data_IF_609577051115
#
_entry.id   IF_609577051115
#
_cell.length_a   1.000
_cell.length_b   1.000
_cell.length_c   1.000
_cell.angle_alpha   90.00
_cell.angle_beta   90.00
_cell.angle_gamma   90.00
#
_symmetry.space_group_name_H-M   'P 1'
#
loop_
_entity.id
_entity.type
_entity.pdbx_description
1 polymer ?
#
# COMPACT_ATOMS: atom_id res chain seq x y z
N UNK A 1 5.43 26.90 -8.69
CA UNK A 1 5.06 25.65 -8.71
C UNK A 1 5.00 25.22 -7.55
N UNK A 2 3.63 25.32 -6.73
CA UNK A 2 2.91 24.75 -5.58
C UNK A 2 3.06 23.34 -5.54
N UNK A 3 3.93 22.74 -4.64
CA UNK A 3 3.80 21.69 -4.32
C UNK A 3 2.41 21.05 -3.81
N UNK A 4 1.91 20.61 -4.38
CA UNK A 4 0.48 19.85 -4.02
C UNK A 4 0.84 18.62 -3.25
N UNK A 5 1.10 18.07 -2.14
CA UNK A 5 1.18 17.16 -1.60
C UNK A 5 -0.18 16.43 -1.30
N UNK A 6 -1.10 15.33 -2.09
CA UNK A 6 -1.92 14.99 -1.40
C UNK A 6 -2.42 13.74 -0.86
N UNK A 7 -0.57 12.50 -0.69
CA UNK A 7 -0.90 11.82 0.26
C UNK A 7 -1.65 12.37 1.50
N UNK A 8 -2.11 11.55 2.25
CA UNK A 8 -2.20 11.37 3.91
C UNK A 8 -1.25 11.61 5.05
N UNK A 9 -1.57 11.93 6.04
CA UNK A 9 -0.41 12.25 7.06
C UNK A 9 -0.06 13.57 6.90
N UNK A 10 -0.49 14.09 6.78
CA UNK A 10 -0.25 15.65 6.77
C UNK A 10 -0.61 15.89 8.45
N UNK A 11 0.09 15.59 8.96
CA UNK A 11 -0.59 16.37 11.02
C UNK A 11 0.21 17.64 10.74
N UNK A 12 1.21 17.83 10.16
CA UNK A 12 2.03 19.42 10.83
C UNK A 12 1.39 20.18 10.64
N UNK A 13 0.25 19.95 9.49
CA UNK A 13 0.14 21.45 9.26
C UNK A 13 -1.43 21.43 9.54
N UNK A 14 -2.17 20.78 9.77
CA UNK A 14 -3.69 20.46 10.52
C UNK A 14 -3.78 20.38 11.53
N UNK A 15 -4.78 21.05 12.43
CA UNK A 15 -4.88 20.99 14.24
C UNK A 15 -5.48 19.98 14.28
N UNK A 16 -5.08 18.30 13.90
CA UNK A 16 -5.76 17.20 14.21
C UNK A 16 -5.42 16.80 15.58
N UNK A 17 -6.53 16.13 16.36
CA UNK A 17 -6.45 15.04 17.52
C UNK A 17 -6.70 12.82 16.98
N UNK A 18 -6.94 13.22 15.78
CA UNK A 18 -6.67 11.88 15.52
C UNK A 18 -6.38 11.62 13.77
N UNK A 19 -5.60 11.08 13.23
CA UNK A 19 -5.00 10.66 11.90
C UNK A 19 -5.55 9.40 11.91
N UNK A 20 -6.85 9.26 10.77
CA UNK A 20 -7.27 8.40 10.17
C UNK A 20 -6.74 8.19 8.34
N UNK A 21 -6.08 9.08 8.08
CA UNK A 21 -5.98 9.37 6.60
C UNK A 21 -4.68 8.53 6.19
N UNK A 22 -3.94 7.85 7.02
CA UNK A 22 -2.81 6.90 7.31
C UNK A 22 -2.74 5.25 7.33
N UNK A 23 -2.49 4.04 7.06
CA UNK A 23 -3.35 2.92 7.06
C UNK A 23 -1.73 2.44 8.05
N UNK A 24 -1.33 2.66 9.18
CA UNK A 24 -0.48 2.15 9.77
C UNK A 24 -0.90 1.13 10.80
N UNK A 25 -0.12 0.27 11.26
CA UNK A 25 -0.89 -0.70 12.31
C UNK A 25 -1.32 -0.08 13.46
N UNK A 26 -2.25 -0.22 13.55
CA UNK A 26 -2.56 0.51 15.30
C UNK A 26 -2.15 -0.35 16.81
N UNK A 27 -1.18 -1.30 16.72
CA UNK A 27 -0.77 -1.95 17.55
C UNK A 27 0.56 -0.90 17.91
N UNK A 28 1.47 0.16 16.68
CA UNK A 28 2.52 0.34 17.36
C UNK A 28 3.63 -0.32 16.85
N UNK A 29 4.88 0.48 16.78
CA UNK A 29 6.26 -0.38 16.20
C UNK A 29 6.20 -1.90 17.68
N UNK A 30 6.88 -2.77 16.73
CA UNK A 30 6.75 -3.87 18.09
C UNK A 30 8.38 -3.53 19.02
N UNK A 31 8.01 -4.04 20.62
CA UNK A 31 8.78 -2.95 21.39
C UNK A 31 10.17 -3.68 21.34
N UNK A 32 10.80 -4.75 20.84
CA UNK A 32 11.71 -5.12 20.20
C UNK A 32 12.60 -4.66 19.38
N UNK A 33 11.46 -4.12 18.37
CA UNK A 33 11.92 -3.09 17.22
C UNK A 33 12.23 -1.71 17.38
N UNK A 34 11.65 -0.98 18.67
CA UNK A 34 11.93 -0.01 19.15
C UNK A 34 13.19 -0.32 19.67
N UNK A 35 13.41 -1.16 20.41
CA UNK A 35 14.93 -1.34 21.04
C UNK A 35 16.19 -1.41 20.38
N UNK A 36 15.71 -2.23 19.68
CA UNK A 36 16.62 -2.29 18.30
C UNK A 36 17.25 -0.89 17.60
N UNK A 37 15.97 -0.20 16.83
CA UNK A 37 16.14 1.28 16.79
C UNK A 37 16.88 2.11 17.38
N UNK A 38 16.66 1.96 18.96
CA UNK A 38 17.38 2.60 20.28
C UNK A 38 18.80 2.60 19.96
N UNK A 39 19.42 1.41 20.02
CA UNK A 39 20.68 0.30 20.00
C UNK A 39 21.66 1.08 18.64
N UNK A 40 20.78 1.26 17.49
CA UNK A 40 21.15 1.75 16.19
C UNK A 40 21.20 3.26 16.46
N UNK A 41 20.59 3.71 16.98
CA UNK A 41 21.06 5.43 17.19
C UNK A 41 22.45 5.68 18.06
N UNK A 42 22.56 4.92 18.76
CA UNK A 42 23.98 4.71 19.61
C UNK A 42 25.26 4.75 18.10
N UNK A 43 25.01 3.73 17.39
CA UNK A 43 26.02 3.51 16.43
C UNK A 43 25.83 4.75 14.89
N UNK A 44 24.93 5.18 15.24
CA UNK A 44 25.15 6.59 14.09
C UNK A 44 26.81 7.06 13.76
N UNK A 45 27.00 6.98 14.51
CA UNK A 45 28.78 7.65 14.34
C UNK A 45 29.12 7.32 13.02
N UNK A 46 28.78 5.77 12.34
CA UNK A 46 29.89 4.83 11.76
C UNK A 46 28.30 5.29 10.48
N UNK A 47 28.66 4.83 8.94
CA UNK A 47 27.94 4.72 8.13
C UNK A 47 27.00 3.17 8.19
N UNK A 48 25.86 3.41 7.78
CA UNK A 48 25.36 1.55 7.57
C UNK A 48 25.86 0.54 6.59
N UNK A 49 25.77 -0.72 6.90
CA UNK A 49 26.45 -1.34 6.15
C UNK A 49 25.32 -1.39 4.55
N UNK A 50 25.97 -1.27 3.65
CA UNK A 50 25.59 -0.56 1.99
C UNK A 50 25.06 -1.38 1.43
N UNK A 51 25.21 -2.83 1.75
CA UNK A 51 24.56 -4.25 1.14
C UNK A 51 23.08 -4.41 2.25
N UNK A 52 23.17 -3.96 3.47
CA UNK A 52 22.59 -4.34 4.05
C UNK A 52 21.86 -5.91 4.61
N UNK A 53 23.33 -6.83 4.68
CA UNK A 53 23.65 -8.12 4.70
C UNK A 53 22.74 -8.72 5.44
N UNK A 54 22.92 -8.34 6.76
CA UNK A 54 21.87 -9.13 7.91
C UNK A 54 20.77 -8.88 7.92
N UNK A 55 20.09 -7.52 7.16
CA UNK A 55 18.78 -7.59 6.96
C UNK A 55 17.98 -8.31 5.85
N UNK A 56 19.53 -8.17 4.24
CA UNK A 56 18.73 -9.15 3.35
C UNK A 56 18.86 -10.88 4.43
N UNK A 57 19.13 -11.07 4.87
CA UNK A 57 19.40 -12.57 5.62
C UNK A 57 18.40 -12.87 6.26
N UNK A 58 17.64 -11.75 6.99
CA UNK A 58 16.78 -12.15 8.30
C UNK A 58 15.09 -12.00 6.95
N UNK A 59 15.19 -11.30 6.52
CA UNK A 59 14.11 -10.88 5.32
C UNK A 59 14.21 -12.72 4.35
N UNK A 60 15.32 -12.84 4.09
CA UNK A 60 15.30 -14.19 3.27
C UNK A 60 14.98 -15.63 4.13
N UNK A 61 15.30 -15.85 5.52
CA UNK A 61 14.39 -16.20 6.07
C UNK A 61 13.41 -16.31 6.39
N UNK A 62 12.94 -14.95 7.22
CA UNK A 62 11.43 -15.17 7.65
C UNK A 62 10.31 -15.34 5.95
N UNK A 63 10.58 -14.82 4.80
CA UNK A 63 10.11 -15.09 3.50
C UNK A 63 10.41 -16.56 2.80
N UNK A 64 11.03 -17.11 2.91
CA UNK A 64 12.04 -18.79 2.26
C UNK A 64 12.21 -18.25 0.96
N UNK A 65 12.56 -16.78 0.64
CA UNK A 65 13.42 -16.82 -0.50
C UNK A 65 14.85 -16.68 -0.40
N UNK A 66 16.03 -16.79 -1.53
CA UNK A 66 17.06 -16.51 -1.50
C UNK A 66 17.72 -14.71 -1.17
N UNK A 67 18.96 -14.59 -0.08
CA UNK A 67 19.06 -13.39 0.09
C UNK A 67 20.01 -12.38 -0.63
N UNK A 68 20.33 -12.82 -2.21
CA UNK A 68 21.07 -12.66 -2.96
C UNK A 68 19.69 -11.61 -4.02
N UNK A 69 18.41 -12.24 -3.94
CA UNK A 69 17.19 -11.74 -4.41
C UNK A 69 16.84 -10.43 -3.79
N UNK A 70 17.28 -9.97 -2.17
CA UNK A 70 16.50 -8.77 -1.82
C UNK A 70 17.26 -7.40 -2.10
N UNK A 71 16.31 -6.15 -2.78
CA UNK A 71 16.74 -5.13 -2.50
C UNK A 71 16.31 -4.44 -1.58
N UNK A 72 16.75 -3.68 -0.09
CA UNK A 72 16.54 -3.24 0.35
C UNK A 72 16.47 -2.07 -0.02
N UNK A 73 15.55 -1.04 0.59
CA UNK A 73 15.16 0.47 0.27
C UNK A 73 14.61 1.51 1.50
N UNK A 74 14.47 2.86 1.09
CA UNK A 74 14.61 3.62 2.52
C UNK A 74 13.25 4.14 2.26
N UNK A 75 12.53 3.04 2.68
CA UNK A 75 10.96 2.80 2.33
C UNK A 75 10.43 2.32 0.93
N UNK A 76 9.51 1.68 0.57
CA UNK A 76 8.86 1.02 -0.95
C UNK A 76 8.99 2.12 -1.33
N UNK A 77 9.25 3.22 -1.32
CA UNK A 77 9.02 4.66 -2.49
C UNK A 77 10.08 4.81 -2.74
N UNK A 78 11.62 4.93 -2.54
CA UNK A 78 12.32 4.92 -3.08
C UNK A 78 12.78 4.00 -4.06
N UNK A 79 12.42 2.47 -3.70
CA UNK A 79 12.24 1.47 -4.79
C UNK A 79 11.44 1.31 -5.82
N UNK A 80 10.28 2.04 -5.65
CA UNK A 80 9.27 2.40 -6.67
C UNK A 80 10.36 3.45 -7.65
N UNK A 81 10.85 4.55 -7.02
CA UNK A 81 11.37 5.28 -8.05
C UNK A 81 12.65 4.67 -8.23
N UNK A 82 13.36 4.10 -8.09
CA UNK A 82 14.60 3.03 -8.78
C UNK A 82 13.66 2.72 -9.92
N UNK A 83 12.90 1.85 -9.75
CA UNK A 83 12.23 1.22 -10.72
C UNK A 83 11.69 1.83 -11.62
N UNK A 84 11.13 3.09 -11.34
CA UNK A 84 10.76 3.82 -13.13
C UNK A 84 11.59 4.50 -13.62
N UNK A 85 13.36 4.59 -12.69
CA UNK A 85 14.07 5.11 -13.60
C UNK A 85 15.03 3.81 -14.40
N UNK A 86 14.82 2.82 -14.09
CA UNK A 86 15.42 1.36 -14.38
C UNK A 86 14.77 1.18 -15.38
N UNK A 87 13.75 1.27 -15.56
CA UNK A 87 12.52 0.40 -16.78
C UNK A 87 11.70 1.65 -17.09
N UNK A 88 12.04 2.64 -17.86
CA UNK A 88 11.58 3.57 -18.83
C UNK A 88 10.70 3.04 -19.58
N UNK A 89 10.01 3.85 -19.89
CA UNK A 89 8.98 3.74 -20.88
C UNK A 89 6.68 3.87 -20.33
N UNK A 90 6.25 2.98 -20.78
CA UNK A 90 4.50 2.78 -20.57
C UNK A 90 4.74 2.14 -19.53
N UNK A 91 4.41 2.50 -18.02
CA UNK A 91 3.92 1.15 -17.53
C UNK A 91 2.14 1.17 -17.42
N UNK A 92 1.60 0.64 -16.99
CA UNK A 92 0.44 0.00 -16.73
C UNK A 92 0.21 -0.70 -15.73
N UNK A 93 -1.00 -0.07 -15.29
CA UNK A 93 -1.88 -0.09 -13.38
C UNK A 93 -3.41 -0.34 -13.34
N UNK A 94 -4.24 -0.83 -12.78
CA UNK A 94 -5.29 -1.05 -12.76
C UNK A 94 -5.79 0.39 -11.84
N UNK A 95 -6.99 0.84 -12.44
CA UNK A 95 -7.60 1.92 -11.52
C UNK A 95 -8.74 2.14 -11.29
N UNK A 96 -8.66 2.17 -10.06
CA UNK A 96 -7.89 3.20 -9.22
C UNK A 96 -7.06 2.27 -8.59
N UNK A 97 -5.57 2.85 -8.23
CA UNK A 97 -4.80 2.14 -7.36
C UNK A 97 -3.63 3.34 -6.84
N UNK A 98 -2.46 3.26 -6.38
CA UNK A 98 -1.87 3.93 -6.02
C UNK A 98 -1.01 5.22 -6.22
N UNK A 99 -1.54 6.38 -6.01
CA UNK A 99 -1.07 7.16 -7.18
C UNK A 99 0.52 7.29 -7.40
N UNK A 100 1.45 6.65 -6.36
CA UNK A 100 2.92 7.06 -6.03
C UNK A 100 3.37 6.16 -7.36
N UNK A 101 3.24 5.60 -7.97
CA UNK A 101 3.04 4.90 -9.17
C UNK A 101 3.37 5.21 -10.09
N UNK A 102 2.25 6.62 -10.71
CA UNK A 102 2.39 7.60 -11.81
C UNK A 102 3.51 8.39 -11.20
N UNK A 103 3.76 8.31 -9.58
CA UNK A 103 4.81 9.77 -9.62
C UNK A 103 6.74 9.36 -9.91
N UNK A 104 6.42 7.66 -9.68
CA UNK A 104 7.66 6.96 -9.44
C UNK A 104 8.17 7.17 -11.49
N UNK A 105 6.80 6.51 -12.06
CA UNK A 105 6.87 6.40 -13.28
C UNK A 105 7.51 7.89 -13.86
N UNK A 106 6.91 8.76 -13.92
CA UNK A 106 7.26 10.61 -14.14
C UNK A 106 8.52 10.47 -14.01
N UNK A 107 8.90 10.33 -12.63
CA UNK A 107 10.26 10.48 -12.36
C UNK A 107 11.66 9.60 -13.05
N UNK A 108 10.98 8.60 -13.64
CA UNK A 108 11.84 7.76 -14.75
C UNK A 108 11.44 8.55 -15.89
N UNK A 109 10.49 9.67 -16.34
CA UNK A 109 10.71 9.79 -17.61
C UNK A 109 9.72 8.99 -18.31
N UNK A 110 9.01 8.10 -17.87
CA UNK A 110 7.91 7.31 -18.68
C UNK A 110 6.69 7.70 -18.54
N UNK A 111 5.14 6.94 -19.09
CA UNK A 111 4.20 7.68 -18.78
C UNK A 111 3.16 6.45 -18.21
N UNK A 112 2.28 6.85 -17.25
CA UNK A 112 1.72 6.33 -16.28
C UNK A 112 0.02 5.59 -17.43
N UNK A 113 0.03 4.14 -17.40
CA UNK A 113 -1.64 3.98 -18.28
C UNK A 113 -2.25 3.24 -17.48
N UNK A 114 -3.66 3.33 -17.34
CA UNK A 114 -4.93 2.73 -16.22
C UNK A 114 -4.98 1.99 -17.20
N UNK A 115 -5.55 1.01 -16.61
CA UNK A 115 -6.63 -0.23 -16.93
C UNK A 115 -8.19 -0.05 -16.13
N UNK A 116 -9.49 -0.08 -16.47
CA UNK A 116 -10.44 0.40 -15.62
C UNK A 116 -10.80 1.34 -15.43
N UNK A 117 -10.89 2.86 -16.10
CA UNK A 117 -11.26 4.23 -16.04
C UNK A 117 -12.15 3.95 -17.51
N UNK A 118 -12.41 3.23 -18.12
CA UNK A 118 -12.98 3.07 -19.70
C UNK A 118 -14.25 2.11 -19.37
N UNK A 119 -15.18 2.05 -19.87
CA UNK A 119 -16.46 1.70 -20.44
C UNK A 119 -15.86 0.31 -21.50
N UNK A 120 -16.49 -0.32 -21.90
CA UNK A 120 -16.53 -1.72 -23.16
C UNK A 120 -15.78 -0.54 -24.37
N UNK A 121 -16.18 0.54 -24.58
CA UNK A 121 -16.08 1.23 -25.61
C UNK A 121 -15.11 2.19 -25.60
N UNK A 122 -14.21 2.47 -24.71
CA UNK A 122 -13.38 2.86 -24.20
C UNK A 122 -13.89 4.49 -23.84
N UNK A 123 -14.74 4.83 -23.87
CA UNK A 123 -15.41 6.06 -22.48
C UNK A 123 -14.70 5.94 -21.26
N UNK A 124 -14.48 6.73 -20.85
CA UNK A 124 -14.76 7.58 -18.91
C UNK A 124 -16.11 6.43 -18.62
N UNK A 125 -15.59 5.51 -18.06
CA UNK A 125 -16.60 4.53 -17.54
C UNK A 125 -17.37 5.69 -16.65
N UNK A 126 -18.73 6.12 -16.70
CA UNK A 126 -20.15 6.64 -16.11
C UNK A 126 -19.76 5.67 -14.60
N UNK A 127 -18.98 6.65 -13.76
CA UNK A 127 -18.81 6.28 -12.44
C UNK A 127 -19.91 6.00 -11.26
N UNK A 128 -21.50 6.85 -11.91
CA UNK A 128 -22.71 6.63 -11.48
C UNK A 128 -23.13 5.43 -10.42
N UNK A 129 -22.70 5.34 -9.70
CA UNK A 129 -22.95 4.68 -8.34
C UNK A 129 -23.54 2.83 -8.24
N UNK A 130 -24.02 2.74 -9.52
CA UNK A 130 -24.41 1.29 -9.35
C UNK A 130 -23.43 0.24 -9.59
N UNK A 131 -22.37 0.20 -10.23
CA UNK A 131 -21.60 -1.57 -10.13
C UNK A 131 -20.56 -1.43 -9.52
N UNK A 132 -21.03 -2.51 -8.06
CA UNK A 132 -20.20 -2.74 -7.41
C UNK A 132 -19.48 -3.85 -8.00
N UNK A 133 -19.42 -4.60 -9.10
CA UNK A 133 -18.71 -4.86 -9.98
C UNK A 133 -17.11 -4.01 -10.47
N UNK A 134 -17.16 -2.99 -10.50
CA UNK A 134 -16.18 -2.29 -10.86
C UNK A 134 -15.03 -2.53 -10.11
N UNK A 135 -14.85 -3.40 -8.74
CA UNK A 135 -13.56 -3.27 -8.12
C UNK A 135 -13.85 -4.76 -7.68
N UNK A 136 -14.77 -5.27 -8.58
CA UNK A 136 -14.23 -6.61 -8.43
C UNK A 136 -12.87 -7.57 -9.23
N UNK A 137 -12.49 -8.63 -8.35
CA UNK A 137 -10.96 -8.79 -8.68
C UNK A 137 -10.95 -8.97 -10.30
N UNK A 138 -12.03 -10.10 -10.30
CA UNK A 138 -11.72 -11.20 -12.06
C UNK A 138 -12.58 -9.81 -13.15
N UNK A 139 -13.09 -9.39 -12.73
CA UNK A 139 -13.40 -8.15 -13.74
C UNK A 139 -12.04 -7.34 -14.36
N UNK A 140 -11.72 -6.70 -12.95
CA UNK A 140 -10.26 -5.54 -12.69
C UNK A 140 -9.52 -6.67 -13.91
N UNK A 141 -8.89 -7.69 -13.23
CA UNK A 141 -7.75 -8.36 -13.82
C UNK A 141 -7.98 -8.72 -15.50
N UNK A 142 -9.61 -8.84 -16.12
CA UNK A 142 -10.08 -9.14 -17.24
C UNK A 142 -9.55 -7.37 -17.89
N UNK A 143 -10.05 -6.57 -17.49
CA UNK A 143 -9.58 -4.85 -17.87
C UNK A 143 -8.21 -4.58 -18.35
N UNK A 144 -7.17 -5.07 -17.21
CA UNK A 144 -5.78 -5.19 -17.50
C UNK A 144 -5.62 -6.15 -18.35
N UNK A 145 -5.61 -7.25 -18.44
CA UNK A 145 -5.49 -7.72 -19.71
C UNK A 145 -5.64 -7.39 -21.25
N UNK A 146 -6.88 -7.06 -21.33
CA UNK A 146 -7.21 -6.52 -22.54
C UNK A 146 -6.60 -5.31 -23.00
N UNK A 147 -5.99 -4.69 -21.63
CA UNK A 147 -5.31 -3.27 -22.14
C UNK A 147 -3.71 -3.47 -22.66
N UNK A 148 -3.18 -4.24 -21.54
CA UNK A 148 -1.65 -5.21 -21.94
C UNK A 148 -1.03 -5.43 -23.19
N UNK A 149 -0.42 -4.69 -23.86
CA UNK A 149 0.39 -4.73 -25.34
C UNK A 149 1.35 -5.05 -25.12
N UNK A 150 2.21 -4.96 -26.43
CA UNK A 150 3.97 -4.61 -26.49
C UNK A 150 4.45 -3.34 -26.04
N UNK A 151 3.83 -2.67 -25.84
CA UNK A 151 3.74 -0.58 -25.56
C UNK A 151 4.24 -0.72 -24.11
N UNK A 152 3.62 -1.84 -23.08
CA UNK A 152 3.69 -1.75 -21.89
C UNK A 152 5.13 -2.49 -21.56
N UNK A 153 5.91 -1.48 -21.03
CA UNK A 153 7.33 -2.18 -20.13
C UNK A 153 7.16 -2.40 -19.02
N UNK A 154 6.14 -2.01 -18.25
CA UNK A 154 6.22 -2.66 -16.64
C UNK A 154 4.73 -2.80 -16.12
N UNK A 155 4.03 -3.46 -15.43
CA UNK A 155 2.65 -3.34 -14.81
C UNK A 155 2.80 -3.22 -13.54
N UNK A 156 2.18 -2.20 -12.64
CA UNK A 156 1.77 -2.41 -11.25
C UNK A 156 0.49 -3.04 -11.04
N UNK A 157 0.95 -4.32 -10.01
CA UNK A 157 -0.37 -4.93 -8.98
C UNK A 157 0.02 -4.87 -7.80
N UNK A 158 -1.08 -4.28 -7.23
CA UNK A 158 -1.39 -3.80 -5.91
C UNK A 158 -2.41 -4.44 -5.10
N UNK A 159 -1.64 -5.63 -3.77
CA UNK A 159 -2.30 -6.49 -4.10
C UNK A 159 -2.15 -6.96 -2.22
N UNK A 160 -3.34 -5.94 -1.44
CA UNK A 160 -4.51 -5.94 -1.79
C UNK A 160 -4.28 -4.70 -2.02
N UNK A 161 -5.33 -4.29 -3.09
CA UNK A 161 -5.10 -2.90 -3.98
C UNK A 161 -5.80 -1.69 -2.72
N UNK A 162 -4.68 -0.53 -2.82
CA UNK A 162 -5.00 0.54 -2.38
C UNK A 162 -5.51 1.43 -3.46
N UNK A 163 -6.91 2.09 -3.42
CA UNK A 163 -7.50 2.67 -2.11
C UNK A 163 -8.67 1.93 -1.67
N UNK A 164 -9.13 0.45 -2.62
CA UNK A 164 -10.41 -0.63 -3.17
C UNK A 164 -10.37 -1.66 -2.04
N UNK A 165 -9.05 -1.79 -1.55
CA UNK A 165 -8.53 -2.98 -0.76
C UNK A 165 -9.45 -4.49 -1.98
N UNK A 166 -8.86 -3.78 -3.18
CA UNK A 166 -9.42 -5.94 -3.80
C UNK A 166 -8.42 -6.41 -3.81
N UNK A 167 -8.66 -7.47 -3.35
CA UNK A 167 -7.29 -8.65 -3.23
C UNK A 167 -7.39 -9.75 -4.67
N UNK A 168 -6.49 -9.96 -5.33
CA UNK A 168 -6.28 -10.93 -6.58
C UNK A 168 -5.61 -12.04 -5.49
N UNK A 169 -6.25 -13.28 -6.72
CA UNK A 169 -5.97 -14.37 -6.38
C UNK A 169 -4.36 -14.69 -7.00
N UNK A 170 -3.49 -15.82 -6.67
CA UNK A 170 -2.51 -15.87 -7.69
C UNK A 170 -2.75 -16.38 -8.67
N UNK A 171 -3.89 -17.63 -9.41
CA UNK A 171 -3.74 -17.76 -10.39
C UNK A 171 -4.34 -16.48 -11.44
N UNK A 172 -4.94 -15.23 -10.62
CA UNK A 172 -5.36 -14.10 -11.48
C UNK A 172 -4.07 -13.37 -11.81
N UNK A 173 -3.05 -12.97 -10.95
CA UNK A 173 -1.92 -12.46 -11.55
C UNK A 173 -0.86 -13.27 -12.23
N UNK A 174 -1.03 -14.57 -11.93
CA UNK A 174 0.24 -15.54 -12.88
C UNK A 174 -0.55 -15.34 -14.36
N UNK A 175 -1.54 -15.04 -14.18
CA UNK A 175 -2.37 -14.65 -16.00
C UNK A 175 -1.94 -13.40 -16.52
N UNK A 176 -1.63 -12.85 -15.56
CA UNK A 176 -0.95 -10.93 -15.63
C UNK A 176 0.03 -11.51 -16.27
N UNK A 177 1.18 -11.98 -15.15
CA UNK A 177 2.77 -11.96 -15.68
C UNK A 177 3.09 -12.92 -16.39
N UNK A 178 2.30 -13.71 -17.24
CA UNK A 178 2.14 -14.89 -18.81
C UNK A 178 2.41 -13.97 -19.37
N UNK A 179 1.22 -13.16 -19.64
CA UNK A 179 0.83 -12.10 -20.87
C UNK A 179 1.72 -11.16 -20.76
N UNK A 180 2.18 -10.30 -19.54
CA UNK A 180 3.32 -9.26 -18.88
C UNK A 180 4.61 -10.23 -19.99
N UNK A 181 4.94 -11.68 -19.52
CA UNK A 181 6.36 -12.29 -20.45
C UNK A 181 6.19 -12.68 -21.74
N UNK A 182 4.81 -12.72 -22.29
CA UNK A 182 5.04 -12.93 -23.79
C UNK A 182 5.10 -11.81 -23.95
N UNK A 183 5.38 -10.31 -23.79
CA UNK A 183 5.04 -9.23 -24.38
C UNK A 183 6.54 -8.43 -23.70
N UNK A 184 7.40 -9.23 -22.91
CA UNK A 184 8.49 -8.68 -22.42
C UNK A 184 8.45 -7.51 -21.53
N UNK A 185 7.48 -7.31 -20.69
CA UNK A 185 7.49 -6.68 -19.50
C UNK A 185 7.45 -6.70 -17.97
N UNK A 186 7.56 -6.31 -17.26
CA UNK A 186 8.05 -6.74 -15.77
C UNK A 186 6.17 -6.81 -15.34
N UNK A 187 6.48 -7.42 -14.34
CA UNK A 187 5.55 -7.01 -13.33
C UNK A 187 6.06 -7.18 -11.85
N UNK A 188 5.77 -5.76 -11.37
CA UNK A 188 5.94 -5.41 -10.16
C UNK A 188 4.70 -5.52 -9.13
N UNK A 189 4.27 -6.80 -8.13
CA UNK A 189 3.56 -7.18 -7.46
C UNK A 189 3.64 -6.56 -5.99
N UNK A 190 2.87 -5.36 -5.72
CA UNK A 190 3.17 -4.44 -4.59
C UNK A 190 2.36 -5.11 -3.45
N UNK A 191 2.90 -5.77 -2.29
CA UNK A 191 2.59 -7.02 -1.09
C UNK A 191 2.50 -5.84 -0.33
N UNK A 192 2.37 -4.37 -0.43
CA UNK A 192 2.95 -3.92 1.46
C UNK A 192 1.56 -4.06 2.42
N UNK A 193 0.56 -4.46 1.70
CA UNK A 193 -0.70 -4.81 2.54
C UNK A 193 -1.05 -6.33 2.99
N UNK A 194 -0.25 -7.06 2.40
CA UNK A 194 -0.55 -8.54 2.60
C UNK A 194 -0.15 -8.93 3.66
N UNK A 195 0.51 -8.59 4.46
CA UNK A 195 0.75 -9.54 5.69
C UNK A 195 -0.27 -9.31 6.86
N UNK A 196 -0.95 -7.92 6.60
CA UNK A 196 -2.02 -8.09 7.04
C UNK A 196 -3.28 -9.46 6.90
N UNK A 197 -3.62 -10.10 6.29
CA UNK A 197 -3.77 -11.17 5.47
C UNK A 197 -3.51 -12.61 6.47
N UNK A 198 -4.66 -13.28 7.09
CA UNK A 198 -4.06 -14.80 7.58
C UNK A 198 -3.69 -15.36 6.58
N UNK A 199 -4.24 -15.28 5.39
CA UNK A 199 -3.60 -16.14 4.39
C UNK A 199 -2.66 -15.61 3.14
N UNK A 200 -1.74 -14.69 4.03
CA UNK A 200 -0.54 -14.17 3.44
C UNK A 200 0.33 -14.90 2.47
N UNK A 201 0.23 -16.45 2.41
CA UNK A 201 1.33 -17.58 2.23
C UNK A 201 0.21 -17.82 0.84
N UNK A 202 -1.34 -17.36 0.88
CA UNK A 202 -1.80 -18.39 0.00
C UNK A 202 -1.75 -17.29 -1.44
N UNK A 203 -1.92 -15.85 -1.22
CA UNK A 203 -1.78 -15.29 -2.33
C UNK A 203 -0.26 -14.17 -2.08
N UNK A 204 0.49 -14.55 -1.53
CA UNK A 204 2.07 -14.23 -1.99
C UNK A 204 2.69 -14.30 -3.45
N UNK A 205 3.01 -13.73 -4.17
CA UNK A 205 3.81 -14.00 -5.23
C UNK A 205 5.67 -14.39 -5.26
N UNK A 206 5.85 -14.24 -4.13
CA UNK A 206 7.43 -14.58 -3.52
C UNK A 206 8.08 -15.77 -3.78
N UNK A 207 7.49 -17.12 -3.80
CA UNK A 207 7.58 -18.07 -4.18
C UNK A 207 7.65 -18.68 -5.79
N UNK A 208 7.13 -17.61 -6.44
CA UNK A 208 7.60 -17.88 -7.68
C UNK A 208 8.66 -17.14 -7.97
N UNK A 209 9.61 -15.92 -7.39
CA UNK A 209 10.62 -15.65 -7.94
C UNK A 209 11.76 -15.87 -8.76
N UNK A 210 11.95 -17.34 -8.73
CA UNK A 210 13.05 -17.97 -8.54
C UNK A 210 12.42 -19.01 -10.23
N UNK A 211 10.86 -18.48 -11.18
CA UNK A 211 10.19 -19.16 -11.98
C UNK A 211 10.15 -18.56 -12.81
N UNK A 212 10.23 -17.19 -12.60
CA UNK A 212 9.61 -15.80 -13.00
C UNK A 212 10.92 -14.84 -12.58
N UNK A 213 11.79 -14.53 -13.96
CA UNK A 213 12.45 -13.28 -13.89
C UNK A 213 12.06 -12.16 -14.61
N UNK A 214 10.67 -11.96 -14.89
CA UNK A 214 10.12 -10.92 -14.75
C UNK A 214 9.12 -10.60 -13.40
N UNK A 215 9.34 -11.03 -12.71
CA UNK A 215 8.41 -10.97 -11.46
C UNK A 215 9.13 -10.11 -10.56
N UNK A 216 8.49 -9.08 -10.02
CA UNK A 216 8.63 -8.59 -8.78
C UNK A 216 8.11 -8.49 -7.73
N UNK A 217 8.46 -8.35 -6.41
CA UNK A 217 7.31 -8.24 -5.32
C UNK A 217 8.11 -7.09 -4.31
N UNK A 218 7.28 -6.26 -4.49
CA UNK A 218 7.65 -5.00 -2.80
C UNK A 218 6.56 -4.97 -2.12
N UNK A 219 7.85 -5.04 -0.91
CA UNK A 219 6.81 -5.01 0.75
C UNK A 219 7.29 -3.82 1.45
N UNK A 220 6.75 -3.35 2.43
CA UNK A 220 7.02 -2.48 3.38
C UNK A 220 6.83 -3.07 4.70
N UNK A 221 8.13 -2.24 5.73
CA UNK A 221 7.76 -2.47 7.07
C UNK A 221 7.09 -1.31 7.56
N UNK A 222 6.86 0.07 6.79
CA UNK A 222 6.00 0.89 7.07
C UNK A 222 5.16 0.89 7.56
N UNK A 223 3.31 -0.32 7.02
CA UNK A 223 2.35 -0.55 7.38
C UNK A 223 2.36 -1.55 8.96
N UNK A 224 3.02 -2.71 8.01
CA UNK A 224 2.42 -4.13 9.16
C UNK A 224 3.06 -3.80 10.51
N UNK A 225 4.52 -3.43 10.67
CA UNK A 225 5.09 -3.14 11.95
C UNK A 225 5.36 -1.27 12.06
N UNK A 226 4.52 -0.86 11.49
CA UNK A 226 3.87 0.42 12.09
C UNK A 226 5.49 1.51 12.15
N UNK A 227 6.53 1.62 10.58
CA UNK A 227 7.78 1.99 10.74
C UNK A 227 7.50 3.20 9.96
N UNK A 228 7.04 3.28 9.77
CA UNK A 228 6.36 5.17 8.84
C UNK A 228 7.97 5.59 8.94
N UNK A 229 8.48 6.25 9.80
CA UNK A 229 9.27 7.61 10.00
C UNK A 229 10.64 6.75 10.02
N UNK A 230 10.63 5.69 9.91
CA UNK A 230 12.48 4.79 9.57
C UNK A 230 12.53 4.42 8.67
N UNK A 231 11.44 4.38 8.07
CA UNK A 231 11.47 4.30 6.34
C UNK A 231 12.54 2.84 5.97
N UNK A 232 11.57 1.93 5.79
CA UNK A 232 12.24 0.58 6.01
C UNK A 232 11.29 -0.29 4.73
N UNK A 233 11.47 -0.93 3.57
CA UNK A 233 11.20 -1.66 2.79
C UNK A 233 11.97 -2.69 1.63
N UNK A 234 11.86 -3.23 1.10
CA UNK A 234 12.02 -4.26 0.21
C UNK A 234 11.43 -4.51 -1.18
N UNK A 235 12.68 -4.74 -2.44
CA UNK A 235 12.19 -5.39 -3.26
C UNK A 235 12.79 -6.40 -3.93
N UNK A 236 11.78 -7.83 -4.20
CA UNK A 236 12.62 -9.37 -4.37
C UNK A 236 12.22 -8.95 -6.10
N UNK A 237 13.33 -9.52 -6.28
CA UNK A 237 13.55 -9.39 -7.90
C UNK A 237 13.99 -11.03 -8.11
N UNK A 238 13.77 -11.45 -9.93
CA UNK A 238 14.19 -12.37 -10.16
C UNK A 238 15.71 -12.18 -10.74
N UNK A 239 15.64 -11.32 -11.70
CA UNK A 239 16.19 -10.94 -13.07
C UNK A 239 17.03 -10.38 -12.04
N UNK A 240 18.63 -11.16 -11.92
CA UNK A 240 19.90 -10.47 -11.22
C UNK A 240 20.26 -9.36 -12.23
N UNK A 241 20.21 -9.74 -13.53
CA UNK A 241 21.19 -7.91 -14.56
C UNK A 241 19.49 -6.39 -13.71
N UNK A 242 18.50 -7.15 -14.24
CA UNK A 242 17.65 -5.60 -13.41
C UNK A 242 18.50 -5.29 -11.93
N UNK A 243 17.99 -6.44 -11.13
CA UNK A 243 18.60 -5.79 -9.63
C UNK A 243 19.79 -5.26 -9.55
N UNK A 244 20.80 -5.45 -10.46
CA UNK A 244 22.28 -4.42 -10.67
C UNK A 244 21.62 -3.06 -11.06
N UNK A 245 20.76 -2.72 -12.30
CA UNK A 245 20.37 -1.80 -12.50
C UNK A 245 19.83 -1.22 -11.81
N UNK A 246 18.48 -1.42 -11.06
CA UNK A 246 17.89 -1.24 -9.77
C UNK A 246 18.67 -0.58 -8.72
N UNK A 247 19.85 -1.14 -8.14
CA UNK A 247 20.81 -1.02 -7.22
C UNK A 247 21.78 0.05 -7.66
N UNK A 248 22.11 0.39 -8.72
CA UNK A 248 22.46 1.67 -9.61
C UNK A 248 22.03 2.70 -9.36
N UNK A 249 20.56 2.55 -9.20
CA UNK A 249 20.00 4.11 -9.18
C UNK A 249 19.73 4.20 -8.08
N UNK A 250 20.01 3.09 -6.69
CA UNK A 250 19.88 3.49 -5.41
C UNK A 250 20.98 4.65 -4.57
N UNK A 251 20.89 5.15 -3.64
CA UNK A 251 21.63 6.18 -2.89
C UNK A 251 22.94 5.32 -2.58
N UNK A 252 23.87 5.13 -2.16
CA UNK A 252 24.61 4.48 -1.28
C UNK A 252 23.96 4.59 -0.03
N UNK A 253 24.48 3.57 1.08
CA UNK A 253 23.63 3.12 2.71
C UNK A 253 22.82 4.17 2.17
N UNK A 254 21.65 4.25 1.74
CA UNK A 254 20.30 4.02 1.53
C UNK A 254 18.92 4.17 2.85
N UNK A 255 19.75 2.80 3.22
CA UNK A 255 19.15 2.16 4.61
C UNK A 255 19.64 2.69 5.80
N UNK A 256 19.39 2.68 6.45
CA UNK A 256 19.96 3.43 8.33
C UNK A 256 20.07 2.68 9.05
N UNK A 257 21.01 2.54 10.11
CA UNK A 257 21.43 1.77 11.31
C UNK A 257 20.10 1.24 11.93
N UNK A 258 19.39 2.48 12.58
CA UNK A 258 18.06 1.74 13.12
C UNK A 258 16.91 1.41 12.57
N UNK A 259 17.18 1.47 11.25
CA UNK A 259 16.11 1.06 10.47
C UNK A 259 16.16 -0.51 10.15
N UNK A 260 17.56 -0.76 9.75
CA UNK A 260 17.99 -2.45 9.56
C UNK A 260 17.89 -3.22 10.98
N UNK A 261 18.57 -2.68 11.99
CA UNK A 261 17.96 -3.30 13.15
C UNK A 261 16.89 -3.46 13.61
N UNK A 262 16.09 -2.47 13.55
CA UNK A 262 14.51 -2.21 13.92
C UNK A 262 13.97 -3.53 13.08
N UNK A 263 14.04 -3.32 11.48
CA UNK A 263 13.54 -4.45 10.81
C UNK A 263 13.73 -5.78 11.28
N UNK A 264 15.23 -6.09 11.37
CA UNK A 264 15.69 -7.05 11.71
C UNK A 264 14.42 -8.26 12.84
N UNK A 265 14.39 -7.36 13.92
CA UNK A 265 14.08 -7.33 15.22
C UNK A 265 12.51 -7.75 14.95
N UNK A 266 12.31 -6.86 14.08
CA UNK A 266 10.49 -6.74 13.72
C UNK A 266 10.08 -8.50 13.27
N UNK A 267 11.00 -8.66 12.14
CA UNK A 267 11.09 -10.31 11.70
C UNK A 267 11.10 -11.43 12.61
N UNK A 268 11.72 -11.19 13.73
CA UNK A 268 11.91 -12.24 14.29
C UNK A 268 10.22 -12.28 15.78
N UNK A 269 9.57 -11.45 15.50
CA UNK A 269 8.28 -11.45 16.09
C UNK A 269 6.83 -12.00 15.45
N UNK A 270 6.53 -12.79 15.47
CA UNK A 270 6.02 -13.68 15.03
C UNK A 270 4.36 -13.83 15.71
N UNK A 271 4.34 -13.57 17.06
CA UNK A 271 3.57 -13.21 17.60
C UNK A 271 2.81 -11.55 17.92
N UNK A 272 3.28 -10.96 17.27
CA UNK A 272 3.02 -9.46 16.64
C UNK A 272 2.17 -9.59 15.28
N UNK A 273 2.75 -10.35 14.33
CA UNK A 273 1.16 -10.26 13.20
C UNK A 273 0.21 -11.19 13.91
N UNK A 274 0.59 -12.12 14.55
CA UNK A 274 -0.94 -12.86 14.94
C UNK A 274 -2.18 -11.93 15.38
N UNK A 275 -1.22 -10.90 16.83
CA UNK A 275 -2.26 -10.30 17.39
C UNK A 275 -2.67 -9.04 16.22
N UNK A 276 -1.97 -8.48 15.46
CA UNK A 276 -2.08 -7.51 14.31
C UNK A 276 -3.73 -8.15 13.50
N UNK A 277 -3.45 -9.03 12.89
CA UNK A 277 -4.11 -9.74 12.21
C UNK A 277 -5.80 -10.18 13.50
N UNK A 278 -5.63 -10.58 14.52
CA UNK A 278 -6.96 -10.92 15.48
C UNK A 278 -7.46 -9.74 15.67
N UNK A 279 -6.86 -8.67 16.01
CA UNK A 279 -6.78 -6.83 15.99
C UNK A 279 -7.96 -6.39 15.17
N UNK A 280 -7.13 -6.33 13.78
CA UNK A 280 -7.84 -5.68 12.57
C UNK A 280 -9.24 -6.57 12.16
N UNK A 281 -9.36 -7.63 12.49
CA UNK A 281 -10.69 -8.40 12.44
C UNK A 281 -11.62 -7.89 13.37
N UNK A 282 -11.50 -7.82 14.67
CA UNK A 282 -12.17 -7.28 15.54
C UNK A 282 -12.63 -6.00 15.09
N UNK A 283 -11.90 -5.07 14.54
CA UNK A 283 -11.92 -3.63 14.49
C UNK A 283 -12.96 -3.58 13.08
N UNK A 284 -12.43 -3.88 12.24
CA UNK A 284 -12.98 -4.38 11.03
C UNK A 284 -14.62 -4.52 11.23
N UNK A 285 -15.26 -5.42 12.14
CA UNK A 285 -16.50 -6.43 12.50
C UNK A 285 -17.24 -4.90 13.41
N UNK A 286 -16.61 -3.90 13.97
CA UNK A 286 -16.49 -3.07 14.92
C UNK A 286 -17.35 -1.71 14.18
N UNK A 287 -16.44 -1.36 12.84
CA UNK A 287 -16.62 -0.30 12.17
C UNK A 287 -17.26 -0.19 11.11
N UNK A 288 -17.01 -1.60 10.07
CA UNK A 288 -17.93 -1.73 8.63
C UNK A 288 -19.33 -1.67 8.93
N UNK A 289 -20.26 -2.27 10.06
CA UNK A 289 -21.60 -2.00 9.97
C UNK A 289 -22.03 -0.32 10.47
N UNK A 290 -21.25 0.12 11.69
CA UNK A 290 -21.41 1.18 11.98
C UNK A 290 -21.34 2.68 10.80
N UNK A 291 -20.50 2.51 9.84
CA UNK A 291 -19.96 3.57 8.74
C UNK A 291 -21.10 2.98 7.66
N UNK A 292 -21.71 1.95 7.63
CA UNK A 292 -22.92 1.38 6.70
C UNK A 292 -24.15 2.04 6.64
N UNK A 293 -24.60 2.38 8.35
CA UNK A 293 -25.31 3.17 8.73
C UNK A 293 -25.24 4.98 8.74
N UNK A 294 -24.12 5.05 8.47
CA UNK A 294 -23.67 6.93 8.66
C UNK A 294 -22.95 7.00 7.46
N UNK A 295 -22.95 6.71 6.28
CA UNK A 295 -22.00 7.12 4.71
C UNK A 295 -22.83 6.17 4.11
N UNK A 296 -22.68 7.17 2.75
CA UNK A 296 -23.55 6.91 1.40
C UNK A 296 -23.60 5.03 0.95
N UNK A 297 -22.23 4.91 1.15
CA UNK A 297 -21.28 3.84 0.38
C UNK A 297 -20.39 3.25 1.20
N UNK A 298 -20.55 1.96 1.43
CA UNK A 298 -18.97 1.51 2.25
C UNK A 298 -18.50 0.15 0.99
N UNK A 299 -17.40 -0.08 0.55
CA UNK A 299 -16.45 -0.90 -0.33
C UNK A 299 -16.18 -2.16 0.96
N UNK A 300 -16.85 -3.45 0.44
CA UNK A 300 -16.26 -4.53 1.18
C UNK A 300 -14.58 -5.09 0.54
N UNK A 301 -13.59 -4.73 1.46
CA UNK A 301 -12.04 -5.04 0.90
C UNK A 301 -11.50 -5.70 1.76
N UNK A 302 -9.73 -6.19 1.32
CA UNK A 302 -8.62 -6.48 2.66
C UNK A 302 -7.91 -4.80 2.55
N UNK A 303 -6.66 -5.58 3.57
CA UNK A 303 -6.01 -4.73 4.42
C UNK A 303 -6.50 -3.86 5.35
N UNK A 304 -5.66 -3.07 6.01
CA UNK A 304 -6.22 -2.15 6.91
C UNK A 304 -6.46 -1.01 7.02
N UNK A 305 -7.35 -0.90 6.11
CA UNK A 305 -8.62 0.73 5.56
C UNK A 305 -9.51 0.13 5.37
N UNK A 306 -10.46 0.77 5.18
CA UNK A 306 -12.31 1.50 4.32
C UNK A 306 -11.85 2.07 3.23
N UNK A 307 -12.45 1.64 2.43
CA UNK A 307 -13.15 2.90 1.36
C UNK A 307 -14.47 2.79 1.53
N UNK A 308 -15.26 4.19 1.22
CA UNK A 308 -16.49 4.30 1.18
C UNK A 308 -16.95 5.62 0.53
N UNK A 309 -17.80 6.02 0.15
CA UNK A 309 -18.39 6.94 -0.51
C UNK A 309 -19.07 8.05 0.27
N UNK A 310 -18.79 9.60 0.61
CA UNK A 310 -20.32 10.13 1.17
C UNK A 310 -20.33 11.92 0.26
N UNK A 311 -20.87 12.75 1.24
CA UNK A 311 -20.80 14.24 0.42
C UNK A 311 -19.59 14.43 0.04
N UNK A 312 -18.86 15.19 -1.11
CA UNK A 312 -17.56 15.56 -0.94
C UNK A 312 -16.57 16.74 0.16
N UNK A 313 -17.56 17.09 0.67
CA UNK A 313 -17.02 18.44 1.36
C UNK A 313 -16.70 17.24 3.19
N UNK A 314 -17.21 16.25 3.40
CA UNK A 314 -17.22 15.55 4.25
C UNK A 314 -15.45 15.74 5.06
N UNK A 315 -14.35 15.26 4.23
CA UNK A 315 -12.76 15.52 4.57
C UNK A 315 -12.30 17.04 5.84
N UNK A 316 -13.50 17.87 5.45
CA UNK A 316 -13.08 19.73 5.60
C UNK A 316 -14.51 19.32 7.12
N UNK A 317 -15.11 18.80 7.28
CA UNK A 317 -15.92 18.93 8.01
C UNK A 317 -15.64 17.64 9.66
N UNK A 318 -14.83 16.71 8.50
CA UNK A 318 -13.77 16.13 10.27
C UNK A 318 -12.98 16.38 10.22
N UNK A 319 -12.50 17.33 9.65
CA UNK A 319 -11.09 18.36 9.97
C UNK A 319 -11.24 19.23 11.41
N UNK A 320 -12.83 19.86 10.94
CA UNK A 320 -13.19 21.03 12.05
C UNK A 320 -13.49 20.01 13.07
N UNK A 321 -13.73 18.58 13.47
CA UNK A 321 -13.81 17.78 14.59
C UNK A 321 -12.57 17.35 14.68
N UNK A 322 -11.27 17.57 14.49
CA UNK A 322 -10.17 17.28 14.79
C UNK A 322 -10.00 15.75 14.13
N UNK A 323 -10.19 15.28 12.80
CA UNK A 323 -10.45 14.11 12.27
C UNK A 323 -9.61 14.31 10.98
N UNK A 324 -8.29 13.74 10.73
CA UNK A 324 -7.76 13.90 9.33
C UNK A 324 -8.58 12.26 8.68
N UNK A 325 -9.03 12.59 7.81
CA UNK A 325 -9.14 11.47 6.36
C UNK A 325 -8.51 11.63 5.44
N UNK A 326 -8.70 10.51 4.11
CA UNK A 326 -8.10 10.65 3.38
C UNK A 326 -9.16 10.73 2.60
N UNK A 327 -9.06 11.89 1.11
CA UNK A 327 -10.18 12.04 0.35
C UNK A 327 -9.05 11.88 -1.34
N UNK A 328 -10.31 10.65 -1.62
CA UNK A 328 -9.53 9.96 -2.74
C UNK A 328 -9.60 10.62 -4.00
N UNK A 329 -10.23 11.83 -4.41
CA UNK A 329 -10.54 11.84 -5.81
C UNK A 329 -8.86 12.82 -6.73
N UNK A 330 -7.85 12.50 -5.73
CA UNK A 330 -6.68 12.24 -6.49
C UNK A 330 -6.18 10.81 -7.56
N UNK A 331 -6.76 9.76 -6.69
CA UNK A 331 -6.68 8.57 -7.87
C UNK A 331 -7.80 8.38 -8.93
N UNK A 332 -7.03 8.31 -9.70
CA UNK A 332 -7.58 8.00 -11.05
C UNK A 332 -9.05 6.80 -11.28
N UNK A 333 -9.81 7.53 -11.73
CA UNK A 333 -11.05 6.96 -12.02
C UNK A 333 -11.75 6.87 -10.68
N UNK A 334 -11.82 7.57 -9.41
CA UNK A 334 -12.47 8.24 -8.18
C UNK A 334 -12.62 10.18 -8.13
N UNK A 335 -13.63 10.39 -7.35
CA UNK A 335 -13.77 11.99 -7.58
C UNK A 335 -13.73 11.90 -6.13
N UNK A 336 -13.90 13.08 -5.82
CA UNK A 336 -14.26 13.59 -4.23
C UNK A 336 -14.95 13.21 -3.60
N UNK A 337 -15.96 12.36 -3.97
CA UNK A 337 -16.91 11.22 -2.91
C UNK A 337 -16.56 10.25 -2.46
N UNK A 338 -15.59 10.23 -2.60
CA UNK A 338 -14.51 8.45 -2.15
C UNK A 338 -13.65 9.07 -1.11
N UNK A 339 -13.69 8.38 -0.31
CA UNK A 339 -12.61 8.34 1.61
C UNK A 339 -12.18 7.20 1.84
N UNK A 340 -11.18 7.51 2.24
CA UNK A 340 -10.18 6.41 2.48
C UNK A 340 -10.10 6.59 4.08
N UNK A 341 -10.44 5.83 5.17
CA UNK A 341 -9.49 5.57 6.74
C UNK A 341 -8.61 4.33 6.36
N UNK A 342 -7.62 4.30 7.07
CA UNK A 342 -6.84 3.67 8.38
C UNK A 342 -8.01 2.86 9.50
N UNK A 343 -8.12 1.57 9.56
CA UNK A 343 -8.34 1.12 10.91
C UNK A 343 -7.48 1.14 12.24
N UNK A 344 -7.96 1.88 13.28
CA UNK A 344 -7.07 2.34 14.32
C UNK A 344 -7.61 1.42 15.24
N UNK A 345 -7.01 1.84 16.28
CA UNK A 345 -7.70 0.77 17.91
C UNK A 345 -8.59 1.47 18.38
N UNK A 346 -9.49 -0.11 19.13
CA UNK A 346 -10.67 0.22 19.28
C UNK A 346 -10.89 1.45 19.82
N UNK A 347 -10.26 2.41 20.91
CA UNK A 347 -10.71 3.59 21.23
C UNK A 347 -11.02 4.75 20.27
N UNK A 348 -10.08 5.09 19.32
CA UNK A 348 -9.87 5.90 18.35
C UNK A 348 -11.01 5.55 17.54
N UNK A 349 -11.17 4.33 17.11
CA UNK A 349 -12.54 3.78 16.16
C UNK A 349 -13.76 4.17 16.76
N UNK A 350 -14.14 4.12 18.29
CA UNK A 350 -15.03 4.80 19.02
C UNK A 350 -15.21 6.27 18.22
N UNK A 351 -14.10 7.12 18.79
CA UNK A 351 -13.90 8.33 18.74
C UNK A 351 -14.55 8.67 17.23
N UNK A 352 -13.73 8.02 16.17
CA UNK A 352 -14.27 8.59 14.98
C UNK A 352 -15.80 8.14 14.62
N UNK A 353 -16.52 7.22 15.23
CA UNK A 353 -17.68 7.33 14.81
C UNK A 353 -18.42 8.24 15.56
N UNK A 354 -17.88 8.52 17.00
CA UNK A 354 -18.97 9.54 17.16
C UNK A 354 -18.64 10.96 16.85
N UNK A 355 -17.47 11.29 16.27
CA UNK A 355 -17.23 12.05 15.90
C UNK A 355 -17.81 12.67 14.37
N UNK A 356 -17.62 11.13 13.80
CA UNK A 356 -18.62 11.38 12.00
C UNK A 356 -20.24 11.23 12.86
N UNK A 357 -20.74 10.99 13.41
CA UNK A 357 -22.42 10.91 13.97
C UNK A 357 -22.50 12.75 14.46
N UNK A 358 -21.40 13.37 14.98
CA UNK A 358 -21.84 14.54 15.19
C UNK A 358 -21.80 15.34 13.94
N UNK A 359 -21.05 14.94 13.03
CA UNK A 359 -20.96 15.60 11.55
C UNK A 359 -22.18 15.37 10.89
N UNK A 360 -22.38 14.13 11.10
CA UNK A 360 -23.71 13.77 10.10
C UNK A 360 -24.85 14.55 10.79
N UNK A 361 -25.18 15.22 11.82
CA UNK A 361 -26.40 15.63 12.43
C UNK A 361 -27.62 14.18 12.85
N UNK A 362 -26.73 13.21 12.95
CA UNK A 362 -27.89 11.77 13.44
C UNK A 362 -28.21 11.58 14.64
N UNK A 363 -29.28 12.50 14.80
CA UNK A 363 -29.69 11.98 16.76
C UNK A 363 -29.80 10.73 17.32
N UNK A 364 -30.12 9.82 16.11
CA UNK A 364 -30.39 8.53 16.73
C UNK A 364 -28.98 8.00 17.52
N UNK A 365 -28.25 8.08 16.87
CA UNK A 365 -27.19 7.86 17.69
C UNK A 365 -26.87 8.67 19.03
N UNK A 366 -26.95 9.81 18.88
CA UNK A 366 -26.79 10.60 20.59
C UNK A 366 -26.95 10.06 21.29
N UNK A 367 -27.77 9.20 21.25
CA UNK A 367 -28.41 8.52 22.65
C UNK A 367 -28.20 7.43 23.00
N UNK A 368 -27.02 6.71 22.28
CA UNK A 368 -26.46 5.40 22.73
C UNK A 368 -24.73 5.47 23.48
N UNK A 369 -24.39 6.63 23.50
CA UNK A 369 -23.26 6.75 24.27
C UNK A 369 -23.09 7.28 25.78
#
# INVERSE_FOLDING_TARGET
MEYNYTHGGDVYRNPIEYDFSINVNPLGMPLASIQAAHEGIVLTGRYPDYRAEQLCRAIAKAQNIPADRIIPGNGAAELLYALGQTIPGTALAIAPTFTGYAEAVAAGGGEMSYAGCEDADGRAADMDGQDKLQFESETVIQRLLAKLDDSICLVFLCNPNNPTGTLFTREQILRVLAKAEAMQAYVCVDECFLPFLEEEASHSMLPYLTKHTRLLVLRAFTKIYCMAGLRLGYLACGDTELQSRIRAKLQPWNTSIPAQLAGIAALSDTEYLAKTRENLQAERAYLVPRLRELVAEVYDGYGNFLLFRDEPDLKERMLEVGVLIRACGDFEGLDDTYFRIGIRSHSENQEFIRRLVRVKGDTKWQNQS
#
